data_IF_510277825283
#
_entry.id   IF_510277825283
#
_cell.length_a   1.000
_cell.length_b   1.000
_cell.length_c   1.000
_cell.angle_alpha   90.00
_cell.angle_beta   90.00
_cell.angle_gamma   90.00
#
_symmetry.space_group_name_H-M   'P 1'
#
loop_
_entity.id
_entity.type
_entity.pdbx_description
1 polymer ?
#
# COMPACT_ATOMS: atom_id res chain seq x y z
N UNK A 1 11.63 34.61 -11.62
CA UNK A 1 11.23 33.54 -10.86
C UNK A 1 10.65 32.72 -11.42
N UNK A 2 10.08 30.95 -11.29
CA UNK A 2 9.14 30.64 -12.16
C UNK A 2 8.60 30.41 -10.91
N UNK A 3 6.79 29.82 -11.80
CA UNK A 3 5.51 29.54 -11.08
C UNK A 3 5.75 28.03 -10.22
N UNK A 4 5.79 28.06 -9.27
CA UNK A 4 5.60 26.54 -8.39
C UNK A 4 4.50 25.98 -9.22
N UNK A 5 5.14 25.07 -9.97
CA UNK A 5 3.84 24.09 -10.50
C UNK A 5 3.62 22.91 -9.55
N UNK A 6 2.58 22.80 -8.74
CA UNK A 6 2.08 22.10 -7.55
C UNK A 6 1.62 21.08 -8.14
N UNK A 7 1.12 20.55 -9.14
CA UNK A 7 1.02 19.24 -10.06
C UNK A 7 2.14 18.71 -10.39
N UNK A 8 3.44 19.20 -10.59
CA UNK A 8 4.84 18.72 -11.16
C UNK A 8 5.12 18.29 -9.67
N UNK A 9 5.06 19.13 -8.61
CA UNK A 9 5.54 18.82 -7.59
C UNK A 9 5.09 17.93 -6.48
N UNK A 10 3.73 17.57 -6.85
CA UNK A 10 2.72 16.09 -6.35
C UNK A 10 3.05 15.12 -7.04
N UNK A 11 3.50 14.81 -8.35
CA UNK A 11 3.68 13.90 -9.30
C UNK A 11 5.03 13.08 -8.89
N UNK A 12 6.22 14.24 -8.57
CA UNK A 12 7.31 13.99 -8.38
C UNK A 12 7.93 12.72 -7.29
N UNK A 13 6.60 13.90 -5.53
CA UNK A 13 6.69 13.05 -4.75
C UNK A 13 5.82 11.67 -4.84
N UNK A 14 4.97 11.63 -5.38
CA UNK A 14 4.19 10.47 -5.76
C UNK A 14 5.29 9.21 -6.34
N UNK A 15 6.25 9.60 -7.62
CA UNK A 15 6.60 8.77 -8.39
C UNK A 15 8.02 8.01 -7.26
N UNK A 16 8.08 9.44 -6.61
CA UNK A 16 9.29 8.69 -5.88
C UNK A 16 8.94 7.72 -4.64
N UNK A 17 7.82 7.95 -4.28
CA UNK A 17 7.21 6.65 -3.61
C UNK A 17 7.16 5.46 -4.23
N UNK A 18 6.71 5.57 -5.19
CA UNK A 18 6.38 4.34 -5.86
C UNK A 18 7.79 3.52 -6.18
N UNK A 19 8.86 4.46 -6.97
CA UNK A 19 10.10 4.00 -6.80
C UNK A 19 11.07 3.08 -5.30
N UNK A 20 10.08 4.08 -4.16
CA UNK A 20 10.42 3.03 -2.92
C UNK A 20 9.85 1.70 -2.77
N UNK A 21 8.66 1.27 -3.45
CA UNK A 21 8.31 0.53 -2.99
C UNK A 21 8.75 -0.74 -3.81
N UNK A 22 8.94 -1.64 -2.76
CA UNK A 22 9.40 -3.05 -3.51
C UNK A 22 8.65 -4.54 -3.28
N UNK A 23 8.79 -5.54 -4.15
CA UNK A 23 8.31 -6.76 -3.92
C UNK A 23 7.75 -7.29 -2.42
N UNK A 24 7.25 -7.57 -2.08
CA UNK A 24 6.59 -8.42 -0.48
C UNK A 24 5.97 -9.90 -0.37
N UNK A 25 6.13 -10.54 0.18
CA UNK A 25 5.47 -11.70 0.38
C UNK A 25 4.27 -11.63 1.09
N UNK A 26 2.71 -11.19 -0.05
CA UNK A 26 1.69 -11.27 0.77
C UNK A 26 1.23 -12.69 1.72
N UNK A 27 1.66 -13.90 1.16
CA UNK A 27 1.50 -14.57 2.46
C UNK A 27 2.09 -14.58 3.48
N UNK A 28 3.03 -13.88 3.73
CA UNK A 28 3.79 -13.92 4.96
C UNK A 28 3.43 -12.67 5.98
N UNK A 29 3.24 -11.35 4.94
CA UNK A 29 2.37 -10.71 5.82
C UNK A 29 0.48 -10.71 6.44
N UNK A 30 0.04 -11.21 5.40
CA UNK A 30 -1.08 -11.86 5.87
C UNK A 30 -1.02 -13.00 6.89
N UNK A 31 -0.34 -13.90 7.11
CA UNK A 31 -0.47 -14.57 7.96
C UNK A 31 1.61 -14.61 8.44
N UNK A 32 1.75 -14.07 9.35
CA UNK A 32 3.07 -14.42 10.05
C UNK A 32 3.11 -15.89 10.48
N UNK A 33 3.02 -16.64 10.67
CA UNK A 33 3.15 -17.34 11.02
C UNK A 33 3.68 -18.85 9.78
N UNK A 34 3.32 -18.47 8.37
CA UNK A 34 3.79 -18.68 6.89
C UNK A 34 5.51 -18.63 7.12
N UNK A 35 6.25 -17.33 7.24
CA UNK A 35 7.48 -17.91 7.39
C UNK A 35 8.52 -18.64 8.07
N UNK A 36 7.73 -19.26 9.17
CA UNK A 36 8.57 -19.84 10.36
C UNK A 36 8.08 -21.39 9.77
N UNK A 37 6.70 -21.94 9.40
CA UNK A 37 6.66 -22.81 8.44
C UNK A 37 7.53 -23.08 7.17
N UNK A 38 7.77 -21.82 6.25
CA UNK A 38 8.63 -22.82 5.41
C UNK A 38 9.50 -22.60 5.45
N UNK A 39 10.14 -22.18 6.79
CA UNK A 39 11.52 -22.46 7.12
C UNK A 39 11.89 -23.72 7.64
N UNK A 40 10.52 -24.17 8.56
CA UNK A 40 10.49 -25.91 8.99
C UNK A 40 10.12 -26.41 7.70
N UNK A 41 10.22 -26.38 6.67
CA UNK A 41 9.38 -27.13 5.51
C UNK A 41 10.88 -27.50 4.74
N UNK A 42 11.79 -26.16 4.88
CA UNK A 42 13.23 -26.26 4.58
C UNK A 42 13.65 -27.32 4.75
N UNK A 43 13.87 -27.36 6.40
CA UNK A 43 13.89 -28.25 6.89
C UNK A 43 14.03 -29.66 7.35
N UNK A 44 12.77 -29.96 6.47
CA UNK A 44 12.29 -31.30 6.51
C UNK A 44 12.80 -32.21 5.54
N UNK A 45 12.91 -33.59 5.42
CA UNK A 45 12.35 -34.28 4.21
C UNK A 45 11.41 -34.59 3.32
N UNK A 46 11.35 -33.95 2.34
CA UNK A 46 10.34 -33.78 1.19
C UNK A 46 9.07 -34.99 1.32
N UNK A 47 9.35 -36.05 1.80
CA UNK A 47 8.03 -37.05 1.84
C UNK A 47 7.91 -37.58 3.02
N UNK A 48 8.48 -36.74 4.28
CA UNK A 48 8.25 -36.86 5.62
C UNK A 48 6.60 -36.29 5.95
N UNK A 49 6.20 -37.15 6.96
CA UNK A 49 5.13 -37.01 7.25
C UNK A 49 4.64 -35.23 7.81
N UNK A 50 5.35 -34.98 8.35
CA UNK A 50 5.51 -33.76 9.04
C UNK A 50 6.08 -32.36 7.49
N UNK A 51 6.62 -32.64 6.47
CA UNK A 51 6.76 -31.81 5.62
C UNK A 51 5.21 -31.98 5.01
N UNK A 52 4.40 -32.57 4.67
CA UNK A 52 2.89 -33.02 4.42
C UNK A 52 2.21 -31.56 5.37
N UNK A 53 2.37 -32.20 6.52
CA UNK A 53 1.30 -31.21 6.93
C UNK A 53 1.49 -29.88 7.14
N UNK A 54 2.96 -29.55 7.06
CA UNK A 54 3.10 -28.30 6.76
C UNK A 54 2.41 -27.40 5.50
N UNK A 55 2.82 -28.27 4.53
CA UNK A 55 2.49 -27.68 2.90
C UNK A 55 0.81 -27.81 3.30
N UNK A 56 0.29 -28.66 3.53
CA UNK A 56 -1.22 -28.50 4.40
C UNK A 56 -1.48 -27.44 4.79
N UNK A 57 -0.92 -26.95 5.71
CA UNK A 57 -1.16 -25.80 6.58
C UNK A 57 -0.73 -24.26 5.44
N UNK A 58 0.36 -24.22 5.01
CA UNK A 58 0.29 -23.41 3.84
C UNK A 58 -0.78 -23.08 3.01
N UNK A 59 -1.40 -24.20 2.05
CA UNK A 59 -2.10 -23.99 1.24
C UNK A 59 -3.42 -23.49 1.76
N UNK A 60 -3.73 -23.86 3.06
CA UNK A 60 -4.82 -23.00 3.64
C UNK A 60 -4.70 -21.89 3.67
N UNK A 61 -3.31 -20.98 4.05
CA UNK A 61 -3.34 -19.91 4.00
C UNK A 61 -3.31 -18.93 2.48
N UNK A 62 -4.72 -19.20 2.36
CA UNK A 62 -4.49 -18.01 1.13
C UNK A 62 -4.76 -16.52 0.81
N UNK A 63 -3.77 -15.49 0.11
CA UNK A 63 -4.10 -14.44 -0.04
C UNK A 63 -5.23 -14.34 -1.26
N UNK A 64 -6.00 -13.22 -0.33
CA UNK A 64 -6.83 -12.78 -1.16
C UNK A 64 -6.30 -11.07 -1.55
N UNK A 65 -8.15 -10.60 -2.62
CA UNK A 65 -7.86 -9.14 -2.83
C UNK A 65 -7.83 -8.82 -1.65
N UNK A 66 -8.55 -9.03 -0.44
CA UNK A 66 -8.57 -7.61 0.47
C UNK A 66 -7.11 -7.67 1.00
N UNK A 67 -6.15 -8.82 1.17
CA UNK A 67 -4.87 -8.81 1.61
C UNK A 67 -4.29 -7.77 0.83
N UNK A 68 -4.45 -7.74 -0.57
CA UNK A 68 -3.70 -6.99 -1.58
C UNK A 68 -3.67 -5.59 -1.46
N UNK A 69 -5.52 -5.33 -1.03
CA UNK A 69 -5.75 -3.90 -0.64
C UNK A 69 -5.33 -3.36 0.32
N UNK A 70 -5.57 -3.96 1.24
CA UNK A 70 -5.29 -3.14 2.97
C UNK A 70 -3.62 -3.39 2.97
N UNK A 71 -2.63 -4.22 2.23
CA UNK A 71 -1.22 -4.22 3.02
C UNK A 71 -0.78 -3.57 1.23
N UNK A 72 -1.41 -3.03 0.16
CA UNK A 72 -0.65 -2.09 -0.26
C UNK A 72 -0.92 -0.59 0.45
N UNK A 73 -2.05 -0.06 1.36
CA UNK A 73 -2.20 0.68 1.44
C UNK A 73 -1.58 0.98 2.92
N UNK A 74 -1.22 -0.21 3.44
CA UNK A 74 -0.36 0.24 4.64
C UNK A 74 1.12 0.65 4.30
N UNK A 75 1.61 0.17 2.92
CA UNK A 75 2.97 0.06 2.51
C UNK A 75 3.08 1.92 2.33
N UNK A 76 2.27 2.08 1.58
CA UNK A 76 2.23 3.54 1.08
C UNK A 76 2.13 4.05 2.47
N UNK A 77 1.41 4.38 3.08
CA UNK A 77 1.41 5.23 4.36
C UNK A 77 2.62 4.58 5.48
N UNK A 78 3.54 3.71 5.35
CA UNK A 78 4.78 3.52 5.88
C UNK A 78 5.59 4.52 4.96
N UNK A 79 5.44 4.30 3.91
CA UNK A 79 6.79 5.37 3.15
C UNK A 79 6.31 6.74 3.48
N UNK A 80 4.94 7.16 3.14
CA UNK A 80 5.09 8.60 3.38
C UNK A 80 5.54 8.86 4.43
N UNK A 81 5.29 8.25 5.67
CA UNK A 81 5.78 8.41 6.93
C UNK A 81 6.70 8.85 6.97
N UNK A 82 8.10 7.56 6.54
CA UNK A 82 9.22 7.66 6.46
C UNK A 82 10.22 8.47 5.95
N UNK A 83 9.26 9.26 5.02
CA UNK A 83 9.82 10.20 3.97
C UNK A 83 9.18 11.41 4.61
N UNK A 84 8.46 11.58 5.70
CA UNK A 84 7.87 12.82 6.31
C UNK A 84 7.13 13.76 5.26
N UNK A 85 6.29 13.10 4.60
CA UNK A 85 5.04 13.28 3.93
C UNK A 85 4.29 12.50 4.76
N UNK A 86 2.72 13.55 3.93
CA UNK A 86 1.78 13.12 4.66
C UNK A 86 0.28 12.91 3.57
N UNK A 87 -0.05 11.87 3.88
CA UNK A 87 -1.35 11.50 2.89
C UNK A 87 -2.45 11.46 3.52
N UNK A 88 -3.50 12.00 3.32
CA UNK A 88 -4.53 11.58 4.14
C UNK A 88 -6.03 12.24 3.52
N UNK A 89 -7.09 12.17 4.04
CA UNK A 89 -8.45 12.42 3.69
C UNK A 89 -9.05 13.65 4.38
N UNK A 90 -9.57 14.76 3.58
CA UNK A 90 -10.41 15.91 4.17
C UNK A 90 -11.92 15.47 3.89
N UNK A 91 -12.80 15.05 3.96
CA UNK A 91 -14.43 14.82 3.52
C UNK A 91 -14.10 13.78 2.30
N UNK A 92 -14.25 14.28 1.14
CA UNK A 92 -14.39 13.22 -0.26
C UNK A 92 -12.80 13.59 -0.55
N UNK A 93 -12.10 14.42 -0.19
CA UNK A 93 -11.06 14.95 -0.59
C UNK A 93 -9.53 14.55 -0.28
N UNK A 94 -8.16 13.86 -1.03
CA UNK A 94 -7.14 13.73 -0.67
C UNK A 94 -5.89 14.85 -0.76
N UNK A 95 -5.11 14.87 0.36
CA UNK A 95 -4.23 15.98 0.34
C UNK A 95 -2.78 15.41 0.67
N UNK A 96 -2.05 16.22 0.19
CA UNK A 96 -0.41 15.65 0.54
C UNK A 96 0.41 16.70 0.85
N UNK A 97 0.80 15.96 2.15
CA UNK A 97 1.88 17.25 2.51
C UNK A 97 3.31 17.13 2.73
N UNK A 98 3.68 17.91 1.74
CA UNK A 98 4.96 17.75 1.04
C UNK A 98 6.24 18.12 1.96
N UNK A 99 5.98 18.51 3.39
CA UNK A 99 7.05 18.88 4.17
C UNK A 99 6.71 20.39 4.73
N UNK A 100 5.97 20.71 3.65
CA UNK A 100 6.21 22.46 4.00
C UNK A 100 4.72 23.00 3.89
N UNK A 101 4.00 22.14 3.19
CA UNK A 101 2.13 22.58 3.19
C UNK A 101 1.09 21.34 2.69
N UNK A 102 0.31 21.64 2.91
CA UNK A 102 -0.71 20.32 2.12
C UNK A 102 -1.55 21.11 0.81
N UNK A 103 -1.39 20.11 0.00
CA UNK A 103 -2.32 20.45 -1.11
C UNK A 103 -3.21 19.51 -1.71
N UNK A 104 -4.06 19.63 -2.29
CA UNK A 104 -5.15 18.64 -2.88
C UNK A 104 -4.40 18.19 -3.64
N UNK A 105 -4.78 16.68 -3.64
CA UNK A 105 -4.46 15.82 -4.88
C UNK A 105 -5.65 15.53 -5.53
N UNK A 106 -5.41 15.24 -7.25
CA UNK A 106 -6.44 14.70 -8.13
C UNK A 106 -6.69 13.47 -8.00
N UNK A 107 -7.82 13.13 -7.59
CA UNK A 107 -8.51 11.66 -7.57
C UNK A 107 -7.83 10.81 -8.35
N UNK A 108 -7.41 11.13 -9.74
CA UNK A 108 -7.37 9.95 -10.75
C UNK A 108 -5.85 9.64 -10.49
N UNK A 109 -5.03 10.84 -10.63
CA UNK A 109 -3.41 10.41 -10.08
C UNK A 109 -3.54 9.58 -9.28
N UNK A 110 -4.24 9.90 -8.17
CA UNK A 110 -4.19 9.64 -6.67
C UNK A 110 -3.77 7.85 -7.12
N UNK A 111 -5.19 7.60 -8.07
CA UNK A 111 -5.78 6.02 -7.68
C UNK A 111 -4.67 4.85 -8.97
N UNK A 112 -3.96 5.81 -9.44
CA UNK A 112 -3.41 5.73 -10.91
C UNK A 112 -1.81 5.39 -9.90
N UNK A 113 -1.45 6.20 -8.94
CA UNK A 113 -0.63 6.03 -8.14
C UNK A 113 -0.76 4.48 -7.04
N UNK A 114 -1.62 4.43 -6.83
CA UNK A 114 -1.88 3.47 -5.71
C UNK A 114 -2.11 2.11 -6.58
N UNK A 115 -2.18 2.07 -7.81
CA UNK A 115 -2.14 1.04 -8.75
C UNK A 115 -0.73 0.52 -9.07
N UNK A 116 0.36 1.54 -9.78
CA UNK A 116 1.54 1.34 -9.71
C UNK A 116 2.14 0.67 -8.63
N UNK A 117 1.78 1.44 -7.39
CA UNK A 117 2.11 0.88 -5.87
C UNK A 117 2.24 -0.65 -5.94
N UNK A 118 0.78 -1.07 -5.95
CA UNK A 118 0.03 -2.62 -6.12
C UNK A 118 1.21 -3.47 -7.15
N UNK A 119 0.98 -2.78 -8.13
CA UNK A 119 1.95 -3.78 -9.43
C UNK A 119 3.42 -3.62 -8.70
N UNK A 120 4.22 -3.25 -8.12
CA UNK A 120 5.68 -3.18 -7.70
C UNK A 120 6.03 -3.86 -6.58
N UNK A 121 4.27 -3.90 -5.55
CA UNK A 121 4.45 -4.94 -4.71
C UNK A 121 4.50 -6.28 -4.88
N UNK A 122 3.97 -6.33 -6.29
CA UNK A 122 3.59 -7.83 -6.81
C UNK A 122 2.55 -8.38 -6.87
N UNK A 123 1.30 -7.39 -6.84
CA UNK A 123 -0.08 -7.97 -6.68
C UNK A 123 0.10 -7.99 -8.36
N UNK A 124 -0.69 -9.19 -8.05
CA UNK A 124 -0.97 -10.07 -9.66
C UNK A 124 -2.77 -9.42 -10.04
N UNK A 125 -2.48 -8.26 -10.91
CA UNK A 125 -3.27 -8.06 -11.80
C UNK A 125 -4.32 -8.25 -13.02
N UNK A 126 -5.13 -8.58 -12.95
CA UNK A 126 -6.09 -8.92 -14.56
C UNK A 126 -6.10 -7.97 -15.03
N UNK A 127 -6.13 -7.61 -16.41
CA UNK A 127 -6.22 -6.62 -17.40
C UNK A 127 -7.49 -5.67 -16.87
N UNK A 128 -8.56 -7.21 -17.46
CA UNK A 128 -9.92 -6.60 -17.31
C UNK A 128 -10.20 -6.18 -15.66
N UNK A 129 -9.74 -6.30 -14.84
CA UNK A 129 -10.22 -6.23 -13.22
C UNK A 129 -9.04 -4.55 -12.91
N UNK A 130 -8.49 -4.04 -13.55
CA UNK A 130 -7.53 -3.41 -13.28
C UNK A 130 -8.25 -1.81 -12.76
N UNK A 131 -8.66 -1.35 -13.63
CA UNK A 131 -9.51 -0.10 -13.04
C UNK A 131 -10.27 -0.35 -11.66
N UNK A 132 -11.10 -1.58 -11.73
CA UNK A 132 -11.87 -2.02 -10.47
C UNK A 132 -11.01 -2.43 -9.26
N UNK A 133 -10.18 -2.87 -9.14
CA UNK A 133 -8.74 -2.79 -8.30
C UNK A 133 -8.23 -1.32 -7.97
N UNK A 134 -8.41 -0.93 -8.89
CA UNK A 134 -7.47 0.99 -8.00
C UNK A 134 -8.84 1.97 -6.94
N UNK A 135 -10.31 1.27 -7.85
CA UNK A 135 -11.69 1.95 -6.84
C UNK A 135 -10.95 1.14 -5.29
N UNK A 136 -10.55 -0.08 -5.37
CA UNK A 136 -10.67 -0.61 -4.11
C UNK A 136 -9.37 -0.01 -3.32
N UNK A 137 -8.51 -0.27 -3.59
CA UNK A 137 -7.11 0.97 -3.44
C UNK A 137 -7.96 1.80 -2.77
N UNK A 138 -8.57 2.97 -3.61
CA UNK A 138 -9.07 4.29 -3.30
C UNK A 138 -9.58 4.51 -2.25
N UNK A 139 -11.02 3.50 -2.18
CA UNK A 139 -11.98 3.14 -0.93
C UNK A 139 -11.30 3.01 0.25
N UNK A 140 -10.59 1.88 0.35
CA UNK A 140 -9.52 1.79 1.66
C UNK A 140 -8.72 2.31 1.81
N UNK A 141 -8.16 3.41 1.13
CA UNK A 141 -7.51 4.77 1.44
C UNK A 141 -8.76 5.44 2.10
N UNK A 142 -9.38 5.83 1.53
CA UNK A 142 -10.31 6.56 2.28
C UNK A 142 -11.05 6.36 3.55
N UNK A 143 -11.21 4.80 3.84
CA UNK A 143 -11.49 4.31 4.88
C UNK A 143 -10.29 4.61 6.37
N UNK A 144 -9.32 4.04 5.67
CA UNK A 144 -8.07 4.07 6.91
C UNK A 144 -7.65 5.67 7.10
N UNK A 145 -7.65 6.53 6.16
CA UNK A 145 -7.00 7.77 6.25
C UNK A 145 -8.34 8.93 6.91
N UNK A 146 -9.66 8.38 7.21
CA UNK A 146 -10.43 9.17 8.14
C UNK A 146 -9.90 9.91 9.26
N UNK A 147 -9.62 9.34 9.78
CA UNK A 147 -9.03 9.72 11.25
C UNK A 147 -8.18 10.95 10.91
N UNK A 148 -7.43 10.66 9.81
CA UNK A 148 -6.10 11.54 9.66
C UNK A 148 -6.03 12.41 9.06
N UNK A 149 -7.35 13.19 8.91
CA UNK A 149 -7.88 14.27 8.09
C UNK A 149 -6.75 15.96 9.02
N UNK A 150 -6.54 17.01 7.66
CA UNK A 150 -5.55 17.91 7.83
C UNK A 150 -6.20 18.64 9.23
N UNK A 151 -7.80 18.55 9.13
CA UNK A 151 -7.97 19.40 10.18
C UNK A 151 -8.16 18.66 11.63
N UNK A 152 -7.68 17.56 11.62
CA UNK A 152 -7.24 16.83 13.04
C UNK A 152 -6.15 16.79 13.53
N UNK A 153 -5.18 16.94 11.92
CA UNK A 153 -3.68 16.99 12.90
C UNK A 153 -3.05 18.58 12.82
N UNK A 154 -4.28 19.59 13.33
CA UNK A 154 -4.51 21.10 13.41
C UNK A 154 -4.17 21.35 14.54
N UNK A 155 -3.31 20.64 15.27
CA UNK A 155 -2.72 20.82 16.80
C UNK A 155 -1.37 21.60 16.14
N UNK A 156 -0.66 21.44 14.71
CA UNK A 156 0.18 22.08 13.89
C UNK A 156 -0.83 23.14 13.18
N UNK A 157 0.02 24.21 13.60
CA UNK A 157 -0.71 25.45 12.68
C UNK A 157 -0.53 25.48 11.80
N UNK A 158 -1.52 25.63 10.50
CA UNK A 158 -1.45 25.63 9.48
C UNK A 158 -2.11 27.31 9.04
#
# INVERSE_FOLDING_TARGET
MGTINYAELQQDILNTLVKQVTPVNFKNLAYPEAKLLQKQLAGCAPDSDMAQSIQKKLLKMKVNEKHYVIFTIEEIARLAEKNDWGLCRNQNEIYLYNGMFWSRLDVDAFQKFLLKASERMGVPIVSSKYYQFGKKLFEQFMMQSYLQSPAASSSSPL
#
